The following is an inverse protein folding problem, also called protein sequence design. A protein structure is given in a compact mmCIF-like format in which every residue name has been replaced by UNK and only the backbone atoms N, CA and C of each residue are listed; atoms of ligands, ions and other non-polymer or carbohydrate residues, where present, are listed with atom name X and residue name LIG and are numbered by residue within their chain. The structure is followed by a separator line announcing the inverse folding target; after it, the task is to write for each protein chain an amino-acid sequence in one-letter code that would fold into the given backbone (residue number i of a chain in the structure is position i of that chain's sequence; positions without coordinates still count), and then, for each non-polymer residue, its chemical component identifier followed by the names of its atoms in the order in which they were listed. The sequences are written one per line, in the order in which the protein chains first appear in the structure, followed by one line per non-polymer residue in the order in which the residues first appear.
data_IF_256457616933
#
_entry.id   IF_256457616933
#
_cell.length_a   1.000
_cell.length_b   1.000
_cell.length_c   1.000
_cell.angle_alpha   90.00
_cell.angle_beta   90.00
_cell.angle_gamma   90.00
#
_symmetry.space_group_name_H-M   'P 1'
#
loop_
_entity.id
_entity.type
_entity.pdbx_description
1 polymer ?
#
# COMPACT_ATOMS: atom_id res chain seq x y z
N UNK A 1 -4.03 15.40 -12.54
CA UNK A 1 -3.64 14.84 -12.89
C UNK A 1 -2.50 15.22 -11.67
N UNK A 2 -1.83 14.17 -11.02
CA UNK A 2 -1.01 13.72 -9.85
C UNK A 2 0.18 13.38 -9.80
N UNK A 3 1.18 13.44 -8.87
CA UNK A 3 2.49 13.43 -9.56
C UNK A 3 2.98 12.46 -7.82
N UNK A 4 3.03 11.27 -7.87
CA UNK A 4 3.64 10.85 -6.34
C UNK A 4 5.38 10.84 -6.08
N UNK A 5 6.03 11.29 -6.80
CA UNK A 5 7.26 11.57 -6.74
C UNK A 5 7.79 12.59 -5.75
N UNK A 6 6.46 13.65 -5.80
CA UNK A 6 6.84 15.20 -5.12
C UNK A 6 6.54 14.50 -3.91
N UNK A 7 6.12 12.96 -3.37
CA UNK A 7 6.10 12.99 -1.82
C UNK A 7 6.83 12.77 -1.20
N UNK A 8 7.17 13.16 -0.17
CA UNK A 8 8.51 13.49 0.60
C UNK A 8 8.76 11.51 1.16
N UNK A 9 7.64 11.11 1.47
CA UNK A 9 7.19 9.38 1.76
C UNK A 9 8.14 8.51 0.69
N UNK A 10 7.96 8.83 -0.38
CA UNK A 10 8.26 7.81 -2.05
C UNK A 10 9.67 7.91 -1.96
N UNK A 11 10.04 6.49 -2.26
CA UNK A 11 11.45 6.25 -3.06
C UNK A 11 11.77 6.82 -4.27
N UNK A 12 12.91 7.15 -4.40
CA UNK A 12 12.82 7.87 -5.82
C UNK A 12 14.30 7.50 -6.17
N UNK A 13 14.00 6.57 -7.84
CA UNK A 13 13.23 6.90 -8.46
C UNK A 13 11.98 5.54 -8.24
N UNK A 14 10.86 6.41 -8.52
CA UNK A 14 9.66 5.55 -9.13
C UNK A 14 9.82 4.27 -9.54
N UNK A 15 8.97 2.79 -9.42
CA UNK A 15 8.59 1.97 -10.99
C UNK A 15 7.49 1.66 -11.28
N UNK A 16 7.20 1.40 -12.34
CA UNK A 16 6.10 1.11 -13.01
C UNK A 16 4.96 0.15 -12.35
N UNK A 17 5.14 -0.06 -11.20
CA UNK A 17 4.22 -1.05 -10.12
C UNK A 17 3.70 0.17 -9.25
N UNK A 18 5.19 0.83 -8.58
CA UNK A 18 4.48 1.83 -8.00
C UNK A 18 3.70 3.12 -8.62
N UNK A 19 3.89 3.16 -9.60
CA UNK A 19 2.93 4.25 -10.42
C UNK A 19 1.49 3.66 -10.60
N UNK A 20 1.28 2.22 -10.66
CA UNK A 20 0.11 1.94 -11.40
C UNK A 20 -0.79 1.50 -9.80
N UNK A 21 -0.49 0.88 -8.98
CA UNK A 21 -1.02 0.37 -7.94
C UNK A 21 -2.11 1.89 -7.22
N UNK A 22 -3.11 1.29 -6.94
CA UNK A 22 -4.05 1.84 -6.05
C UNK A 22 -3.56 2.74 -5.03
N UNK A 23 -2.74 2.20 -4.41
CA UNK A 23 -2.43 2.80 -2.75
C UNK A 23 -1.34 4.17 -3.14
N UNK A 24 -0.33 3.37 -4.34
CA UNK A 24 0.27 4.98 -4.27
C UNK A 24 -0.72 6.43 -4.97
N UNK A 25 -1.85 5.32 -5.84
CA UNK A 25 -2.44 6.82 -6.15
C UNK A 25 -3.29 7.71 -5.16
N UNK A 26 -3.59 6.99 -4.35
CA UNK A 26 -4.54 7.14 -3.69
C UNK A 26 -4.22 8.16 -2.25
N UNK A 27 -2.27 7.66 -2.21
CA UNK A 27 -1.55 8.71 -1.36
C UNK A 27 -1.32 10.14 -2.10
N UNK A 28 -1.00 9.92 -3.28
CA UNK A 28 -1.19 11.06 -4.64
C UNK A 28 -2.65 12.06 -4.53
N UNK A 29 -3.41 11.21 -4.55
CA UNK A 29 -4.66 12.12 -4.38
C UNK A 29 -4.18 13.10 -3.01
N UNK A 30 -4.43 12.02 -2.33
CA UNK A 30 -4.21 12.78 -0.39
C UNK A 30 -3.36 13.98 -0.04
N UNK A 31 -2.48 14.12 -1.15
CA UNK A 31 -1.15 14.90 -0.62
C UNK A 31 -0.96 15.90 -1.86
N UNK A 32 -1.42 15.78 -3.17
CA UNK A 32 -1.35 16.36 -4.08
C UNK A 32 -1.76 18.11 -4.08
N UNK A 33 -0.50 18.77 -4.34
CA UNK A 33 -0.99 20.35 -4.19
C UNK A 33 -1.09 21.24 -5.66
N UNK A 34 -1.24 19.99 -6.61
CA UNK A 34 -1.28 20.70 -7.92
C UNK A 34 0.42 20.34 -8.53
N UNK A 35 -0.45 20.75 -9.83
CA UNK A 35 1.04 20.56 -10.68
C UNK A 35 2.06 21.63 -11.17
N UNK A 36 1.50 22.61 -10.83
CA UNK A 36 2.68 23.71 -11.00
C UNK A 36 4.39 23.23 -10.45
N UNK A 37 5.45 23.98 -10.64
CA UNK A 37 6.73 23.77 -10.55
C UNK A 37 6.84 24.45 -8.47
N UNK A 38 6.16 25.08 -8.54
CA UNK A 38 6.01 25.32 -7.02
C UNK A 38 5.00 24.63 -6.02
N UNK A 39 4.33 23.45 -6.80
CA UNK A 39 3.05 22.81 -5.85
C UNK A 39 4.10 21.41 -4.83
N UNK A 40 4.27 21.77 -4.26
CA UNK A 40 4.85 20.59 -3.18
C UNK A 40 3.94 19.73 -2.80
N UNK A 41 4.10 18.51 -1.70
CA UNK A 41 3.66 17.49 -1.47
C UNK A 41 3.11 17.60 -0.02
N UNK A 42 1.90 17.44 0.64
CA UNK A 42 1.04 17.77 1.80
C UNK A 42 0.15 16.94 2.02
N UNK A 43 -0.36 16.23 2.84
CA UNK A 43 -1.77 15.46 2.99
C UNK A 43 -2.37 16.46 3.78
N UNK A 44 -3.29 16.70 2.94
CA UNK A 44 -4.97 17.25 3.24
C UNK A 44 -5.71 16.56 4.05
N UNK A 45 -5.65 14.97 4.47
CA UNK A 45 -6.21 14.21 5.11
C UNK A 45 -5.57 13.25 6.02
N UNK A 46 -5.92 12.60 6.94
CA UNK A 46 -5.17 11.81 7.86
C UNK A 46 -5.46 10.30 7.42
N UNK A 47 -4.41 10.65 6.29
CA UNK A 47 -4.44 9.13 5.35
C UNK A 47 -2.92 8.29 5.38
N UNK A 48 -3.20 7.14 6.55
CA UNK A 48 -2.20 6.34 6.66
C UNK A 48 -1.12 5.81 5.39
N UNK A 49 0.74 6.07 5.62
CA UNK A 49 1.42 6.23 4.60
C UNK A 49 1.28 4.27 4.51
N UNK A 50 1.40 3.68 5.55
CA UNK A 50 2.01 2.54 5.35
C UNK A 50 1.04 1.82 4.66
N UNK A 51 -0.12 2.23 4.15
CA UNK A 51 -1.12 2.15 3.07
C UNK A 51 -0.47 1.77 1.66
N UNK A 52 0.17 2.37 1.24
CA UNK A 52 1.11 2.31 0.04
C UNK A 52 2.28 1.38 -0.04
N UNK A 53 2.71 0.81 1.10
CA UNK A 53 3.68 -0.66 0.98
C UNK A 53 2.77 -1.77 0.68
N UNK A 54 1.38 -1.81 0.31
CA UNK A 54 0.17 -2.70 0.85
C UNK A 54 0.79 -4.29 -0.15
N UNK A 55 0.92 -3.91 -1.50
CA UNK A 55 1.29 -4.63 -2.47
C UNK A 55 2.32 -4.47 -3.00
N UNK A 56 2.99 -3.76 -2.80
CA UNK A 56 4.93 -3.24 -3.12
C UNK A 56 5.83 -2.47 -2.40
N UNK A 57 6.78 -2.68 -2.41
CA UNK A 57 7.82 -1.63 -1.69
C UNK A 57 7.87 -0.27 -2.17
N UNK A 58 7.65 1.01 -1.71
CA UNK A 58 7.24 2.07 -2.28
C UNK A 58 7.78 3.26 -1.68
N UNK A 59 7.71 2.99 -0.43
CA UNK A 59 7.78 3.73 0.81
C UNK A 59 9.76 3.67 1.51
N UNK A 60 10.38 4.62 1.59
CA UNK A 60 11.38 4.80 2.06
C UNK A 60 11.62 4.32 3.14
N UNK A 61 12.95 3.42 3.28
CA UNK A 61 13.08 2.69 4.34
C UNK A 61 13.32 2.85 5.75
N UNK A 62 13.86 4.28 5.84
CA UNK A 62 13.33 4.89 7.07
C UNK A 62 12.43 5.58 7.89
N UNK A 63 11.37 5.28 7.23
CA UNK A 63 9.53 4.18 7.90
C UNK A 63 9.83 3.36 8.34
N UNK A 64 10.54 2.15 7.94
CA UNK A 64 10.31 0.96 9.01
C UNK A 64 9.40 0.41 8.47
N UNK A 65 8.40 0.50 7.18
CA UNK A 65 7.28 -0.64 7.17
C UNK A 65 7.97 -0.96 6.14
N UNK A 66 7.36 -2.50 6.39
CA UNK A 66 7.92 -3.83 5.33
C UNK A 66 6.74 -3.38 4.26
N UNK A 67 7.38 -3.68 3.25
CA UNK A 67 6.97 -3.75 1.81
C UNK A 67 6.18 -4.97 1.54
N UNK A 68 5.33 -4.84 0.40
CA UNK A 68 4.09 -6.01 0.08
C UNK A 68 3.21 -6.93 1.40
N UNK A 69 3.41 -6.01 2.60
CA UNK A 69 2.49 -6.64 4.00
C UNK A 69 1.32 -7.13 3.94
N UNK A 70 0.43 -6.70 2.75
CA UNK A 70 -0.59 -7.64 2.82
C UNK A 70 -0.27 -8.49 2.69
N UNK A 71 -0.89 -9.97 3.86
CA UNK A 71 -1.06 -11.18 3.38
C UNK A 71 -1.70 -11.38 4.41
N UNK A 72 -2.47 -12.54 4.15
CA UNK A 72 -3.93 -13.08 5.00
C UNK A 72 -2.96 -14.25 6.03
N UNK A 73 -3.54 -13.66 7.35
CA UNK A 73 -2.57 -14.51 8.34
C UNK A 73 -2.17 -15.83 7.99
N UNK A 74 -1.06 -16.76 7.87
CA UNK A 74 -0.33 -17.96 7.53
C UNK A 74 -0.98 -18.53 6.26
N UNK A 75 -0.96 -17.12 4.81
CA UNK A 75 -1.24 -17.29 3.66
C UNK A 75 -2.77 -17.92 3.53
N UNK A 76 -3.52 -17.66 4.52
CA UNK A 76 -5.09 -18.51 4.66
C UNK A 76 -5.04 -19.72 5.25
N UNK A 77 -3.67 -19.80 5.76
CA UNK A 77 -3.77 -21.42 6.35
C UNK A 77 -4.42 -21.52 7.26
N UNK A 78 -5.37 -22.09 8.30
CA UNK A 78 -6.02 -22.44 9.81
C UNK A 78 -5.71 -23.72 10.22
N UNK A 79 -5.35 -23.70 11.58
CA UNK A 79 -5.03 -24.99 12.36
C UNK A 79 -6.33 -25.63 12.71
N UNK A 80 -6.87 -26.63 12.33
CA UNK A 80 -8.29 -27.52 13.24
C UNK A 80 -7.85 -27.88 14.76
N UNK A 81 -9.21 -27.94 15.25
CA UNK A 81 -8.68 -29.05 16.34
C UNK A 81 -8.16 -30.58 16.48
N UNK A 82 -7.88 -30.69 15.83
CA UNK A 82 -7.33 -32.23 15.25
C UNK A 82 -5.87 -31.75 15.18
N UNK A 83 -5.79 -30.78 14.96
CA UNK A 83 -4.15 -30.53 14.70
C UNK A 83 -3.64 -30.30 13.16
N UNK A 84 -4.71 -30.71 12.48
CA UNK A 84 -4.49 -30.60 10.73
C UNK A 84 -4.27 -29.24 10.10
N UNK A 85 -4.35 -28.91 9.08
CA UNK A 85 -3.84 -27.15 8.76
C UNK A 85 -4.99 -27.83 7.46
N UNK A 86 -5.90 -26.73 7.11
CA UNK A 86 -6.71 -26.67 6.25
C UNK A 86 -6.53 -24.94 5.17
N UNK A 87 -6.30 -25.02 4.08
CA UNK A 87 -6.49 -24.14 3.42
C UNK A 87 -8.12 -23.31 3.40
N UNK A 88 -8.09 -21.99 3.65
CA UNK A 88 -9.60 -21.69 4.41
C UNK A 88 -9.11 -20.08 3.76
N UNK A 89 -8.44 -20.15 2.93
CA UNK A 89 -8.55 -18.33 1.87
C UNK A 89 -10.04 -18.18 1.16
N UNK A 90 -11.09 -18.78 1.51
CA UNK A 90 -12.42 -18.25 0.73
C UNK A 90 -13.31 -18.68 1.81
N UNK A 91 -14.72 -17.31 1.39
CA UNK A 91 -15.76 -17.55 2.59
C UNK A 91 -16.67 -18.66 1.65
N UNK A 92 -17.26 -19.25 2.55
CA UNK A 92 -18.81 -20.13 1.92
C UNK A 92 -19.74 -19.16 1.99
N UNK A 93 -20.19 -18.63 0.79
CA UNK A 93 -21.21 -18.46 0.21
C UNK A 93 -22.49 -18.80 0.19
N UNK A 94 -24.03 -19.08 0.53
CA UNK A 94 -24.79 -20.05 0.44
C UNK A 94 -25.63 -19.18 -0.25
N UNK A 95 -26.31 -19.47 -1.22
CA UNK A 95 -26.74 -18.41 -2.77
C UNK A 95 -28.42 -19.40 -2.40
#
# INVERSE_FOLDING_TARGET
MIDTARSPYVKPPGDPASWHLLEPYLHGVAGTQGLGLLAGFKLEVNRDISLVNKQWDVLKDEYCIPGFWWVEKNKGMAQQEDGSWLMLDRDEYDF
#
